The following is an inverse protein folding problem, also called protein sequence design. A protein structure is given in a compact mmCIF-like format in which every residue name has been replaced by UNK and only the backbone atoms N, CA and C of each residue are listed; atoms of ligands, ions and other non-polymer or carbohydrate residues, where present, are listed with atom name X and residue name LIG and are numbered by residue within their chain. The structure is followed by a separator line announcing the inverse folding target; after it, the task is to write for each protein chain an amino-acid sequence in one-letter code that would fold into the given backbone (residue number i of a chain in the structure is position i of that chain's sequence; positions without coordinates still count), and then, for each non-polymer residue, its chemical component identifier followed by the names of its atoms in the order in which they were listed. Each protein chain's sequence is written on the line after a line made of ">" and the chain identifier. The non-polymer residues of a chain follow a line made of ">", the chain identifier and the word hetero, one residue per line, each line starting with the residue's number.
data_IF_878122738408
#
_entry.id   IF_878122738408
#
_cell.length_a   1.000
_cell.length_b   1.000
_cell.length_c   1.000
_cell.angle_alpha   90.00
_cell.angle_beta   90.00
_cell.angle_gamma   90.00
#
_symmetry.space_group_name_H-M   'P 1'
#
loop_
_entity.id
_entity.type
_entity.pdbx_description
1 polymer ?
#
# COMPACT_ATOMS: atom_id res chain seq x y z
N UNK A 1 -5.09 -18.83 0.30
CA UNK A 1 -4.90 -19.38 -1.39
C UNK A 1 -3.23 -18.80 -1.42
N UNK A 2 -2.61 -19.59 -2.52
CA UNK A 2 -1.54 -18.58 -3.13
C UNK A 2 -1.53 -17.24 -3.12
N UNK A 3 -1.01 -16.42 -2.78
CA UNK A 3 -0.57 -14.99 -2.96
C UNK A 3 -0.31 -14.77 -4.66
N UNK A 4 -0.90 -14.64 -5.54
CA UNK A 4 -0.24 -14.60 -6.58
C UNK A 4 -0.34 -13.13 -7.44
N UNK A 5 0.62 -12.88 -8.34
CA UNK A 5 0.66 -11.84 -8.92
C UNK A 5 -0.10 -11.30 -9.82
N UNK A 6 -1.13 -10.07 -9.10
CA UNK A 6 -1.88 -9.66 -10.05
C UNK A 6 -1.45 -8.49 -11.35
N UNK A 7 -0.58 -8.67 -11.29
CA UNK A 7 0.15 -7.99 -12.92
C UNK A 7 -0.09 -8.98 -14.01
N UNK A 8 0.02 -8.93 -15.44
CA UNK A 8 -0.24 -10.39 -16.16
C UNK A 8 0.39 -9.31 -16.98
N UNK A 9 1.69 -10.84 -17.76
CA UNK A 9 2.58 -10.31 -18.48
C UNK A 9 3.46 -8.73 -18.07
N UNK A 10 3.79 -8.97 -16.56
CA UNK A 10 4.73 -8.17 -16.44
C UNK A 10 6.32 -7.72 -16.42
N UNK A 11 6.43 -9.30 -17.04
CA UNK A 11 7.88 -9.68 -17.45
C UNK A 11 7.73 -9.95 -19.48
N UNK A 12 6.73 -9.28 -20.07
CA UNK A 12 6.51 -8.88 -21.47
C UNK A 12 7.41 -10.48 -22.65
N UNK A 13 7.12 -11.58 -21.88
CA UNK A 13 7.33 -12.32 -22.62
C UNK A 13 6.71 -13.47 -23.55
N UNK A 14 5.35 -12.44 -23.52
CA UNK A 14 4.12 -12.85 -24.90
C UNK A 14 5.10 -12.25 -25.94
N UNK A 15 6.22 -11.63 -25.72
CA UNK A 15 6.38 -10.18 -27.01
C UNK A 15 5.42 -9.31 -27.14
N UNK A 16 4.48 -8.87 -26.46
CA UNK A 16 3.50 -7.94 -26.62
C UNK A 16 3.41 -7.31 -25.31
N UNK A 17 2.69 -6.05 -25.73
CA UNK A 17 2.42 -4.93 -24.03
C UNK A 17 1.02 -5.50 -23.71
N UNK A 18 0.38 -6.27 -24.99
CA UNK A 18 -1.06 -6.88 -24.16
C UNK A 18 -1.15 -7.86 -22.69
N UNK A 19 -1.60 -6.97 -21.71
CA UNK A 19 -2.70 -6.53 -21.55
C UNK A 19 -2.80 -5.02 -21.08
N UNK A 20 -1.24 -4.52 -21.10
CA UNK A 20 -0.68 -3.26 -21.10
C UNK A 20 -1.27 -2.20 -21.75
N UNK A 21 -2.09 -1.16 -21.18
CA UNK A 21 -2.37 0.03 -22.46
C UNK A 21 -1.26 1.19 -22.46
N UNK A 22 -0.78 1.72 -23.03
CA UNK A 22 0.70 2.35 -23.42
C UNK A 22 0.45 3.59 -24.77
N UNK A 23 1.49 4.42 -24.12
CA UNK A 23 1.67 5.50 -25.53
C UNK A 23 2.96 5.64 -25.13
N UNK A 24 3.99 5.82 -26.91
CA UNK A 24 5.20 5.99 -26.78
C UNK A 24 5.68 5.09 -25.96
N UNK A 25 5.61 3.78 -26.02
CA UNK A 25 6.12 2.77 -25.33
C UNK A 25 5.92 1.21 -26.63
N UNK A 26 7.37 0.27 -26.51
CA UNK A 26 7.26 -0.94 -27.66
C UNK A 26 8.05 -1.90 -26.71
N UNK A 27 7.66 -3.06 -27.26
CA UNK A 27 8.61 -4.42 -27.20
C UNK A 27 9.86 -4.21 -27.21
N UNK A 28 11.11 -4.61 -26.49
CA UNK A 28 12.47 -4.50 -26.94
C UNK A 28 12.79 -5.71 -26.55
N UNK A 29 13.58 -6.29 -27.50
CA UNK A 29 14.35 -7.89 -27.25
C UNK A 29 15.62 -7.64 -26.84
N UNK A 30 16.30 -6.37 -27.44
CA UNK A 30 17.32 -6.02 -27.45
C UNK A 30 18.26 -5.94 -25.71
N UNK A 31 17.38 -5.34 -24.74
CA UNK A 31 17.57 -5.30 -23.73
C UNK A 31 16.24 -6.24 -22.50
N UNK A 32 16.69 -6.90 -21.50
CA UNK A 32 15.69 -7.52 -21.09
C UNK A 32 16.07 -7.67 -19.23
N UNK A 33 15.89 -7.81 -18.32
CA UNK A 33 16.48 -8.03 -16.85
C UNK A 33 16.10 -9.25 -16.93
N UNK A 34 15.08 -10.28 -17.23
CA UNK A 34 15.08 -11.58 -17.13
C UNK A 34 14.63 -11.84 -18.33
N UNK A 35 14.32 -13.01 -19.21
CA UNK A 35 13.96 -13.73 -19.88
C UNK A 35 14.47 -13.03 -21.31
N UNK A 36 13.40 -12.76 -22.60
CA UNK A 36 14.20 -12.24 -23.41
C UNK A 36 13.63 -10.45 -24.01
N UNK A 37 12.38 -10.26 -23.25
CA UNK A 37 11.35 -9.50 -23.59
C UNK A 37 11.73 -8.05 -22.55
N UNK A 38 11.17 -7.17 -22.79
CA UNK A 38 10.96 -6.12 -22.08
C UNK A 38 10.34 -4.59 -22.67
N UNK A 39 9.47 -3.85 -21.52
CA UNK A 39 8.86 -2.98 -22.65
C UNK A 39 9.81 -1.81 -22.32
N UNK A 40 9.96 -0.86 -23.53
CA UNK A 40 11.22 0.71 -23.63
C UNK A 40 10.51 1.33 -23.81
N UNK A 41 10.21 2.41 -22.81
CA UNK A 41 9.44 3.56 -22.69
C UNK A 41 10.42 5.15 -23.24
N UNK A 42 10.39 5.23 -24.83
CA UNK A 42 10.69 6.26 -25.99
C UNK A 42 11.10 7.99 -24.48
N UNK A 43 12.46 7.79 -24.96
CA UNK A 43 13.02 9.17 -24.07
C UNK A 43 12.60 10.52 -24.42
N UNK A 44 13.89 11.26 -24.47
CA UNK A 44 13.61 12.88 -24.82
C UNK A 44 12.09 13.56 -24.38
N UNK A 45 11.38 13.93 -25.38
CA UNK A 45 9.93 14.79 -24.94
C UNK A 45 9.24 14.36 -25.23
N UNK A 46 9.36 12.87 -25.62
CA UNK A 46 8.06 11.80 -25.25
C UNK A 46 7.53 11.79 -24.28
N UNK A 47 5.98 11.69 -24.09
CA UNK A 47 4.97 11.94 -23.20
C UNK A 47 4.97 10.49 -23.03
N UNK A 48 5.90 9.20 -22.63
CA UNK A 48 5.95 7.26 -22.50
C UNK A 48 5.00 7.14 -21.26
N UNK A 49 3.89 6.27 -21.15
CA UNK A 49 3.50 5.90 -20.13
C UNK A 49 2.78 4.20 -20.21
N UNK A 50 3.34 3.39 -19.15
CA UNK A 50 2.67 1.75 -19.38
C UNK A 50 1.55 2.12 -18.36
N UNK A 51 0.09 1.59 -18.29
CA UNK A 51 -0.34 1.06 -16.94
C UNK A 51 -1.18 -0.14 -17.49
N UNK A 52 -1.61 -0.75 -16.08
CA UNK A 52 -2.49 -1.98 -16.27
C UNK A 52 -3.36 -1.85 -15.26
N UNK A 53 -5.09 -1.55 -14.88
CA UNK A 53 -5.49 -1.79 -13.88
C UNK A 53 -5.80 -3.52 -13.65
N UNK A 54 -5.96 -3.97 -12.11
CA UNK A 54 -6.02 -4.83 -12.00
C UNK A 54 -7.83 -4.94 -10.70
N UNK A 55 -8.40 -6.26 -10.46
CA UNK A 55 -9.03 -5.73 -9.23
C UNK A 55 -8.65 -6.28 -8.35
N UNK A 56 -9.16 -5.76 -7.17
CA UNK A 56 -8.84 -5.60 -6.14
C UNK A 56 -9.69 -5.88 -5.07
N UNK A 57 -9.69 -5.96 -3.93
CA UNK A 57 -10.49 -6.31 -2.58
C UNK A 57 -10.48 -5.40 -1.67
N UNK A 58 -11.43 -4.71 -1.09
CA UNK A 58 -11.22 -4.06 0.18
C UNK A 58 -10.46 -4.54 1.47
N UNK A 59 -9.65 -3.85 2.09
CA UNK A 59 -8.75 -4.24 2.97
C UNK A 59 -7.27 -5.08 2.48
N UNK A 60 -7.15 -5.42 1.52
CA UNK A 60 -5.68 -6.15 0.95
C UNK A 60 -4.90 -4.79 0.75
N UNK A 61 -3.81 -5.28 0.85
CA UNK A 61 -2.25 -4.17 0.58
C UNK A 61 -1.66 -5.49 -0.71
N UNK A 62 -0.74 -4.58 -0.80
CA UNK A 62 0.54 -5.26 -2.56
C UNK A 62 1.57 -4.98 -2.14
N UNK A 63 2.75 -5.77 -2.14
CA UNK A 63 3.70 -5.48 -2.53
C UNK A 63 4.24 -5.13 -4.20
N UNK A 64 4.68 -3.97 -4.54
CA UNK A 64 5.10 -3.84 -5.94
C UNK A 64 6.79 -3.81 -6.25
N UNK A 65 7.09 -4.56 -6.84
CA UNK A 65 8.24 -4.62 -7.47
C UNK A 65 8.42 -4.35 -9.03
N UNK A 66 9.49 -3.99 -9.32
CA UNK A 66 9.86 -3.28 -11.22
C UNK A 66 11.42 -3.38 -11.01
N UNK A 67 11.81 -3.98 -12.28
CA UNK A 67 13.31 -3.56 -12.79
C UNK A 67 13.24 -2.85 -13.95
N UNK A 68 14.37 -1.67 -13.60
CA UNK A 68 14.27 -0.63 -14.31
C UNK A 68 15.49 0.06 -14.71
N UNK A 69 15.76 0.63 -15.55
CA UNK A 69 17.31 1.19 -16.31
C UNK A 69 16.90 2.07 -17.45
N UNK A 70 17.92 2.77 -17.62
CA UNK A 70 17.94 3.65 -18.68
C UNK A 70 18.77 3.03 -20.02
N UNK A 71 18.86 3.23 -21.00
CA UNK A 71 18.94 3.13 -22.13
C UNK A 71 20.51 3.94 -22.62
N UNK A 72 22.15 3.98 -22.85
CA UNK A 72 22.68 4.73 -23.52
C UNK A 72 22.93 5.95 -22.27
N UNK A 73 24.16 6.51 -22.89
CA UNK A 73 24.65 7.42 -22.03
C UNK A 73 23.80 9.03 -21.55
N UNK A 74 23.25 9.59 -22.05
CA UNK A 74 22.57 10.58 -21.48
C UNK A 74 21.54 10.24 -20.34
N UNK A 75 21.29 11.13 -20.11
CA UNK A 75 21.00 11.11 -17.97
C UNK A 75 19.21 10.28 -17.93
N UNK A 76 19.21 9.54 -17.43
CA UNK A 76 17.64 9.55 -17.29
C UNK A 76 16.70 10.23 -17.03
N UNK A 77 15.57 10.42 -17.60
CA UNK A 77 14.43 10.98 -17.60
C UNK A 77 14.04 10.68 -16.08
N UNK A 78 13.33 11.97 -15.23
CA UNK A 78 12.11 11.59 -14.17
C UNK A 78 10.88 10.83 -14.89
N UNK A 79 11.05 9.34 -13.91
CA UNK A 79 9.47 8.68 -13.86
C UNK A 79 9.44 8.45 -12.77
N UNK A 80 8.06 8.57 -12.89
CA UNK A 80 6.96 8.69 -11.76
C UNK A 80 6.15 7.41 -11.86
N UNK A 81 6.20 6.45 -10.81
CA UNK A 81 5.03 5.32 -10.73
C UNK A 81 4.24 5.66 -9.81
N UNK A 82 2.72 5.05 -9.82
CA UNK A 82 1.96 4.87 -9.00
C UNK A 82 1.07 4.03 -8.98
N UNK A 83 0.38 3.70 -8.05
CA UNK A 83 -0.58 2.53 -7.49
C UNK A 83 -1.84 3.56 -7.01
N UNK A 84 -2.51 3.58 -7.95
CA UNK A 84 -3.73 4.40 -7.58
C UNK A 84 -5.15 3.61 -7.65
N UNK A 85 -6.30 3.57 -6.67
CA UNK A 85 -7.21 2.97 -6.50
C UNK A 85 -8.30 3.60 -7.25
N UNK A 86 -9.26 2.62 -7.85
CA UNK A 86 -10.08 3.28 -8.54
C UNK A 86 -11.32 2.32 -8.16
N UNK A 87 -12.65 3.34 -8.09
CA UNK A 87 -14.21 2.85 -7.93
C UNK A 87 -14.40 1.70 -9.08
N UNK A 88 -16.00 1.58 -9.62
CA UNK A 88 -16.60 0.47 -10.31
C UNK A 88 -16.77 1.40 -11.21
N UNK A 89 -16.67 3.06 -11.46
CA UNK A 89 -16.48 3.58 -12.71
C UNK A 89 -15.48 4.52 -12.97
N UNK A 90 -14.58 3.61 -13.03
CA UNK A 90 -12.80 3.80 -13.00
C UNK A 90 -12.26 5.19 -12.26
N UNK A 91 -13.05 5.74 -11.45
CA UNK A 91 -12.75 6.90 -11.08
C UNK A 91 -11.79 6.97 -9.95
N UNK A 92 -10.77 7.74 -10.01
CA UNK A 92 -9.56 7.53 -9.02
C UNK A 92 -9.90 7.97 -7.98
N UNK A 93 -10.02 6.97 -6.56
CA UNK A 93 -10.20 7.22 -5.49
C UNK A 93 -9.45 8.29 -4.19
N UNK A 94 -7.95 7.03 -4.04
CA UNK A 94 -6.64 7.49 -3.70
C UNK A 94 -5.43 6.72 -4.26
N UNK A 95 -4.20 7.52 -3.81
CA UNK A 95 -2.97 6.87 -4.00
C UNK A 95 -2.79 5.78 -3.26
N UNK A 96 -2.66 5.06 -3.57
CA UNK A 96 -2.07 3.50 -2.97
C UNK A 96 -0.65 3.31 -2.42
N UNK A 97 0.44 4.06 -3.65
CA UNK A 97 1.74 4.34 -3.66
C UNK A 97 2.10 5.14 -4.96
N UNK A 98 3.10 6.00 -4.14
CA UNK A 98 3.56 7.18 -5.18
C UNK A 98 5.03 6.80 -5.16
N UNK A 99 6.06 6.67 -6.15
CA UNK A 99 7.51 7.07 -6.19
C UNK A 99 8.15 8.04 -7.20
N UNK A 100 8.88 8.93 -7.05
CA UNK A 100 9.53 9.60 -8.34
C UNK A 100 10.49 9.06 -7.57
N UNK A 101 11.36 8.58 -9.30
CA UNK A 101 12.89 8.45 -9.50
C UNK A 101 13.13 9.75 -10.05
N UNK A 102 14.10 10.81 -9.70
CA UNK A 102 14.55 11.93 -10.57
C UNK A 102 15.57 11.58 -11.45
N UNK A 103 15.70 12.65 -12.39
CA UNK A 103 16.16 12.80 -13.91
C UNK A 103 17.69 12.21 -13.09
N UNK A 104 18.31 11.37 -14.14
CA UNK A 104 19.72 11.56 -13.75
C UNK A 104 20.02 10.28 -12.60
N UNK A 105 19.07 9.58 -11.94
CA UNK A 105 19.08 8.38 -11.29
C UNK A 105 18.90 7.06 -11.64
N UNK A 106 18.92 6.69 -12.57
CA UNK A 106 18.92 5.29 -12.96
C UNK A 106 20.25 4.69 -13.26
N UNK A 107 20.47 3.49 -13.60
CA UNK A 107 21.73 2.91 -13.77
C UNK A 107 21.49 2.88 -15.31
N UNK A 108 22.75 3.11 -16.21
CA UNK A 108 22.69 2.13 -17.26
C UNK A 108 22.29 0.88 -17.83
N UNK A 109 21.68 0.24 -18.44
CA UNK A 109 21.74 -1.36 -18.20
C UNK A 109 22.42 -2.21 -19.33
N UNK A 110 23.68 -1.41 -19.29
CA UNK A 110 25.20 -1.71 -19.62
C UNK A 110 25.34 -2.83 -19.30
N UNK A 111 26.35 -4.20 -19.46
CA UNK A 111 26.68 -5.43 -18.76
C UNK A 111 25.25 -5.57 -17.51
N UNK A 112 23.92 -5.88 -17.68
CA UNK A 112 22.63 -5.91 -16.93
C UNK A 112 22.71 -4.96 -15.48
N UNK A 113 23.12 -4.15 -15.63
CA UNK A 113 23.08 -3.11 -14.39
C UNK A 113 21.30 -2.44 -14.44
N UNK A 114 20.82 -3.06 -13.34
CA UNK A 114 19.36 -2.71 -13.25
C UNK A 114 18.87 -1.94 -12.00
N UNK A 115 18.22 -1.41 -11.89
CA UNK A 115 18.04 -0.79 -10.35
C UNK A 115 16.40 -1.89 -10.36
N UNK A 116 15.97 -2.00 -8.87
CA UNK A 116 15.26 -3.00 -8.55
C UNK A 116 14.11 -1.73 -7.47
N UNK A 117 12.84 -2.06 -8.04
CA UNK A 117 12.22 -0.62 -7.32
C UNK A 117 11.57 -1.53 -6.54
N UNK A 118 10.98 -1.29 -4.97
CA UNK A 118 10.54 -1.83 -4.05
C UNK A 118 9.16 -1.19 -3.47
N UNK A 119 8.37 -1.02 -2.97
CA UNK A 119 7.43 -0.42 -2.16
C UNK A 119 6.11 -1.27 -1.96
N UNK A 120 5.39 -1.13 -0.73
CA UNK A 120 4.75 -1.29 -0.12
C UNK A 120 3.58 -0.60 -0.12
N UNK A 121 2.07 -0.69 -0.52
CA UNK A 121 0.60 0.18 -0.65
C UNK A 121 0.46 0.43 0.33
N UNK A 122 -0.42 1.30 0.34
CA UNK A 122 -1.49 1.26 1.43
C UNK A 122 -2.61 0.37 1.23
N UNK A 123 -3.45 0.55 2.38
CA UNK A 123 -4.68 -0.83 2.26
C UNK A 123 -5.35 0.24 1.03
N UNK A 124 -6.18 -0.93 0.47
CA UNK A 124 -7.55 -1.31 -0.56
C UNK A 124 -8.58 -0.57 0.31
N UNK A 125 -8.80 1.27 -0.21
CA UNK A 125 -10.09 1.62 0.63
C UNK A 125 -11.41 1.36 -0.17
N UNK A 126 -12.57 1.90 0.94
CA UNK A 126 -13.77 1.13 0.58
C UNK A 126 -14.07 1.91 -0.67
N UNK A 127 -15.23 0.99 -1.47
CA UNK A 127 -15.42 1.45 -2.88
C UNK A 127 -14.38 1.26 -3.65
N UNK A 128 -13.57 0.56 -3.57
CA UNK A 128 -12.05 0.66 -4.81
C UNK A 128 -12.28 -0.88 -4.95
N UNK A 129 -12.46 -0.69 -6.00
CA UNK A 129 -12.84 -2.44 -7.16
C UNK A 129 -11.44 -2.74 -7.77
N UNK A 130 -10.80 -1.76 -8.04
CA UNK A 130 -9.37 -1.89 -8.94
C UNK A 130 -8.59 -0.99 -8.43
N UNK A 131 -6.95 -1.96 -8.64
CA UNK A 131 -6.08 -0.62 -8.36
C UNK A 131 -5.09 -0.84 -10.18
N UNK A 132 -4.99 0.39 -9.96
CA UNK A 132 -4.03 0.44 -11.16
C UNK A 132 -2.68 1.05 -11.08
N UNK A 133 -1.60 0.52 -11.59
CA UNK A 133 -0.93 0.67 -11.75
C UNK A 133 -0.06 1.39 -12.69
N UNK A 134 0.39 2.45 -12.69
CA UNK A 134 1.00 3.49 -13.78
C UNK A 134 2.67 3.46 -13.83
N UNK A 135 3.25 3.45 -14.84
CA UNK A 135 4.65 4.14 -14.89
C UNK A 135 5.02 4.96 -16.33
N UNK A 136 5.33 6.19 -15.70
CA UNK A 136 5.09 7.44 -16.32
C UNK A 136 6.59 8.21 -16.49
N UNK A 137 7.34 7.97 -18.01
CA UNK A 137 8.13 8.86 -17.54
C UNK A 137 7.82 9.99 -18.40
N UNK A 138 8.50 10.99 -17.15
CA UNK A 138 8.50 12.67 -17.75
C UNK A 138 8.94 13.13 -19.23
N UNK A 139 8.61 14.10 -20.10
CA UNK A 139 8.64 14.65 -20.97
C UNK A 139 10.12 15.34 -20.49
N UNK A 140 11.65 14.66 -21.26
CA UNK A 140 12.52 15.47 -21.00
C UNK A 140 13.43 15.83 -21.56
N UNK A 141 13.64 16.79 -22.55
CA UNK A 141 14.62 16.97 -23.95
C UNK A 141 15.80 16.64 -23.18
N UNK A 142 16.77 15.82 -24.39
CA UNK A 142 18.29 14.79 -24.16
C UNK A 142 18.04 13.94 -22.67
N UNK A 143 17.22 13.20 -23.06
CA UNK A 143 17.35 11.96 -21.78
C UNK A 143 16.95 10.64 -22.99
N UNK A 144 17.76 9.31 -22.11
CA UNK A 144 17.62 8.23 -22.40
C UNK A 144 16.42 7.89 -22.50
N UNK A 145 16.21 7.06 -23.29
CA UNK A 145 15.24 5.94 -23.37
C UNK A 145 14.93 4.76 -21.80
N UNK A 146 14.12 4.44 -21.53
CA UNK A 146 13.60 3.56 -20.27
C UNK A 146 13.30 2.33 -20.72
N UNK A 147 14.04 1.38 -19.96
CA UNK A 147 13.52 -0.13 -19.96
C UNK A 147 12.95 -0.44 -18.65
N UNK A 148 11.73 -1.21 -18.85
CA UNK A 148 11.31 -1.80 -17.25
C UNK A 148 11.14 -3.19 -17.83
N UNK A 149 10.97 -4.09 -16.56
CA UNK A 149 10.62 -5.23 -16.71
C UNK A 149 10.45 -6.25 -15.43
N UNK A 150 10.39 -7.07 -15.22
CA UNK A 150 9.67 -8.20 -14.07
C UNK A 150 8.68 -6.89 -13.09
N UNK A 151 7.34 -6.42 -13.44
CA UNK A 151 6.62 -5.76 -12.87
C UNK A 151 5.85 -6.84 -12.04
N UNK A 152 5.53 -6.70 -10.73
CA UNK A 152 5.31 -7.53 -9.71
C UNK A 152 4.10 -6.56 -9.47
N UNK A 153 2.93 -7.26 -8.59
CA UNK A 153 1.78 -6.31 -8.04
C UNK A 153 1.12 -7.96 -6.57
N UNK A 154 2.20 -8.12 -6.20
CA UNK A 154 1.53 -9.47 -5.08
C UNK A 154 0.95 -9.03 -3.89
N UNK A 155 -0.23 -9.47 -3.62
CA UNK A 155 -1.12 -9.61 -2.47
C UNK A 155 -0.39 -9.36 -1.56
N UNK A 156 -0.48 -8.98 -0.23
CA UNK A 156 0.53 -8.92 1.15
C UNK A 156 -1.05 -10.04 1.33
N UNK A 157 -0.88 -10.80 2.77
CA UNK A 157 -2.44 -11.02 3.45
C UNK A 157 -2.78 -10.07 3.77
N UNK A 158 -4.01 -9.95 3.78
CA UNK A 158 -4.94 -8.90 4.23
C UNK A 158 -4.15 -8.33 5.73
N UNK A 159 -3.99 -7.30 5.60
CA UNK A 159 -3.68 -6.67 6.74
C UNK A 159 -4.57 -7.20 7.57
N UNK A 160 -4.55 -8.28 9.29
CA UNK A 160 -5.40 -8.30 9.78
C UNK A 160 -5.62 -7.13 10.77
N UNK A 161 -6.16 -6.24 10.58
CA UNK A 161 -6.56 -4.99 11.44
C UNK A 161 -6.10 -5.52 12.73
N UNK A 162 -5.15 -5.59 13.44
CA UNK A 162 -4.85 -6.35 14.77
C UNK A 162 -6.35 -6.23 15.49
N UNK A 163 -6.81 -7.41 15.79
CA UNK A 163 -7.88 -7.43 16.42
C UNK A 163 -7.89 -6.31 17.41
N UNK A 164 -9.20 -5.48 17.46
CA UNK A 164 -9.16 -4.12 18.86
C UNK A 164 -8.68 -5.09 20.02
N UNK A 165 -7.76 -4.55 20.86
CA UNK A 165 -7.66 -5.20 21.84
C UNK A 165 -9.09 -5.49 22.65
N UNK A 166 -9.50 -6.48 23.26
CA UNK A 166 -10.56 -6.51 24.14
C UNK A 166 -10.67 -5.52 24.81
N UNK A 167 -11.84 -5.16 24.91
CA UNK A 167 -12.19 -4.21 25.86
C UNK A 167 -11.59 -4.80 27.41
N UNK A 168 -11.12 -3.98 27.88
CA UNK A 168 -10.77 -3.92 29.27
C UNK A 168 -12.15 -4.87 30.39
N UNK A 169 -11.91 -5.85 31.09
CA UNK A 169 -12.28 -5.87 32.06
C UNK A 169 -13.22 -5.02 32.90
N UNK A 170 -14.59 -4.67 32.85
CA UNK A 170 -15.34 -3.59 33.69
C UNK A 170 -15.21 -4.19 35.21
N UNK A 171 -14.35 -2.89 35.74
CA UNK A 171 -13.99 -2.59 37.58
C UNK A 171 -14.62 -3.57 38.18
N UNK A 172 -14.67 -4.46 39.17
CA UNK A 172 -15.45 -5.21 39.93
C UNK A 172 -16.41 -3.93 40.60
N UNK A 173 -17.62 -4.19 41.25
CA UNK A 173 -18.55 -3.05 42.10
C UNK A 173 -17.99 -3.26 42.96
N UNK A 174 -17.81 -2.00 43.48
CA UNK A 174 -16.97 -1.80 45.14
C UNK A 174 -17.65 -2.26 46.06
N UNK A 175 -17.00 -2.96 47.09
CA UNK A 175 -17.75 -3.59 47.95
C UNK A 175 -19.00 -3.01 49.03
N UNK A 176 -19.95 -3.33 49.04
CA UNK A 176 -21.22 -2.66 49.96
C UNK A 176 -20.45 -2.45 51.18
N UNK A 177 -20.41 -1.01 51.34
CA UNK A 177 -20.12 -0.53 52.38
C UNK A 177 -20.38 -1.42 53.94
N UNK A 178 -20.46 -1.47 55.29
CA UNK A 178 -20.44 -2.26 56.28
C UNK A 178 -21.77 -1.22 56.77
N UNK A 179 -22.98 -1.84 57.36
CA UNK A 179 -23.93 -1.29 57.92
C UNK A 179 -23.55 -1.05 59.21
N UNK A 180 -23.72 0.27 59.48
CA UNK A 180 -23.50 1.39 60.89
C UNK A 180 -23.79 0.74 62.19
N UNK A 181 -23.09 0.06 63.17
CA UNK A 181 -23.16 -0.57 64.37
C UNK A 181 -24.06 0.58 64.91
N UNK A 182 -25.68 -0.31 65.30
CA UNK A 182 -26.60 0.05 66.16
C UNK A 182 -26.56 0.83 67.38
N UNK A 183 -26.70 2.27 67.30
CA UNK A 183 -26.36 2.91 68.89
C UNK A 183 -26.96 2.22 69.77
N UNK A 184 -25.83 2.73 70.97
CA UNK A 184 -26.03 1.83 72.31
C UNK A 184 -27.74 2.23 73.08
N UNK A 185 -27.75 1.36 73.31
CA UNK A 185 -29.98 1.63 74.28
C UNK A 185 -29.51 2.66 75.19
N UNK A 186 -30.39 3.75 75.16
CA UNK A 186 -30.15 4.48 76.35
C UNK A 186 -30.35 4.28 77.78
N UNK A 187 -29.73 4.29 78.63
CA UNK A 187 -29.26 3.85 80.02
C UNK A 187 -30.58 4.42 80.45
N UNK A 188 -31.36 3.32 81.19
CA UNK A 188 -32.63 3.77 81.94
C UNK A 188 -32.99 4.34 83.22
N UNK A 189 -33.87 5.58 82.92
CA UNK A 189 -33.40 6.32 84.38
C UNK A 189 -33.85 6.15 85.69
N UNK A 190 -33.28 6.76 86.63
CA UNK A 190 -33.11 6.32 87.96
C UNK A 190 -34.45 6.44 88.60
N UNK A 191 -34.70 5.41 89.04
CA UNK A 191 -36.28 5.47 90.00
C UNK A 191 -36.58 6.59 90.96
N UNK A 192 -37.42 7.43 90.94
CA UNK A 192 -37.25 8.94 91.99
C UNK A 192 -37.44 8.08 93.21
N UNK A 193 -37.29 8.62 94.21
CA UNK A 193 -36.73 8.87 96.07
C UNK A 193 -38.30 8.51 96.22
N UNK A 194 -38.40 7.76 97.63
CA UNK A 194 -39.87 7.68 97.76
C UNK A 194 -39.61 8.45 99.38
N UNK A 195 -40.79 9.58 99.04
CA UNK A 195 -41.00 10.57 100.07
C UNK A 195 -41.14 9.98 101.63
N UNK A 196 -40.72 10.25 102.61
CA UNK A 196 -40.87 9.90 103.72
C UNK A 196 -42.28 10.69 104.66
N UNK A 197 -43.03 10.66 105.00
CA UNK A 197 -44.21 11.27 106.08
C UNK A 197 -43.38 11.59 106.98
#
# INVERSE_FOLDING_TARGET
>A
MPFGNKIVNGNFETGSLIPWSSSNVAISNLQSHTGSYSALLFGNAANSFLFQAVPVTVGDSFEFFLSIAKIGNLPSPQVDIALIYLNAASTPISIGMSIILPIGHLPDNLNNNWSTIYEISSVVPAMATHAMVIIHKIPSPSTSDIVVDDIVLVQTGAGTIGNTGATGATGDTGATGITGATGDTGATGITGATGTI
#
